data_IF_958426343449
#
_entry.id   IF_958426343449
#
_cell.length_a   1.000
_cell.length_b   1.000
_cell.length_c   1.000
_cell.angle_alpha   90.00
_cell.angle_beta   90.00
_cell.angle_gamma   90.00
#
_symmetry.space_group_name_H-M   'P 1'
#
loop_
_entity.id
_entity.type
_entity.pdbx_description
1 polymer ?
#
# COMPACT_ATOMS: atom_id res chain seq x y z
N UNK A 1 -1.75 16.13 -17.46
CA UNK A 1 -1.86 14.70 -16.77
C UNK A 1 -0.44 14.91 -15.92
N UNK A 2 -1.02 15.28 -14.41
CA UNK A 2 0.12 15.59 -13.60
C UNK A 2 -0.45 14.30 -12.52
N UNK A 3 1.58 13.47 -12.84
CA UNK A 3 1.70 12.16 -12.05
C UNK A 3 1.60 12.80 -10.29
N UNK A 4 1.44 11.94 -9.40
CA UNK A 4 1.62 12.10 -8.08
C UNK A 4 2.85 12.13 -7.56
N UNK A 5 3.80 11.58 -8.29
CA UNK A 5 5.27 11.93 -8.19
C UNK A 5 5.90 13.82 -8.55
N UNK A 6 4.75 14.67 -9.61
CA UNK A 6 5.06 16.01 -9.69
C UNK A 6 4.60 17.25 -8.54
N UNK A 7 3.61 16.34 -8.03
CA UNK A 7 2.83 17.35 -7.13
C UNK A 7 2.91 17.03 -5.49
N UNK A 8 3.29 15.33 -5.36
CA UNK A 8 3.44 14.86 -3.94
C UNK A 8 5.03 13.87 -3.86
N UNK A 9 5.72 15.25 -3.97
CA UNK A 9 7.26 14.80 -4.30
C UNK A 9 7.57 14.09 -2.74
N UNK A 10 7.83 12.63 -2.30
CA UNK A 10 8.31 12.18 -1.46
C UNK A 10 7.79 11.90 -0.43
N UNK A 11 6.22 12.31 -0.32
CA UNK A 11 5.29 11.35 0.46
C UNK A 11 5.05 10.04 -0.05
N UNK A 12 5.32 9.23 -0.62
CA UNK A 12 5.68 7.73 -0.66
C UNK A 12 6.59 7.23 0.00
N UNK A 13 6.70 6.88 1.37
CA UNK A 13 7.71 6.41 2.30
C UNK A 13 7.87 4.85 1.94
N UNK A 14 7.30 3.93 1.76
CA UNK A 14 7.18 2.26 1.44
C UNK A 14 5.82 2.02 0.75
N UNK A 15 6.05 0.86 -0.18
CA UNK A 15 5.08 -0.09 -0.98
C UNK A 15 5.11 -1.25 -0.28
N UNK A 16 4.38 -1.72 -0.17
CA UNK A 16 3.92 -3.00 -0.04
C UNK A 16 3.50 -4.13 -1.50
N UNK A 17 4.03 -4.69 -1.56
CA UNK A 17 3.49 -5.93 -3.03
C UNK A 17 3.53 -7.29 -2.34
N UNK A 18 2.04 -7.49 -2.33
CA UNK A 18 1.82 -8.24 -1.41
C UNK A 18 0.82 -9.44 -2.59
N UNK A 19 1.01 -10.18 -2.59
CA UNK A 19 0.48 -11.95 -3.36
C UNK A 19 0.73 -11.85 -4.45
N UNK A 20 2.17 -11.38 -5.09
CA UNK A 20 2.64 -11.18 -6.37
C UNK A 20 2.89 -12.65 -7.16
N UNK A 21 2.32 -13.11 -7.81
CA UNK A 21 2.48 -14.55 -8.72
C UNK A 21 4.03 -14.05 -9.16
N UNK A 22 4.56 -15.58 -9.17
CA UNK A 22 6.27 -15.53 -9.93
C UNK A 22 6.18 -14.58 -11.08
N UNK A 23 5.57 -14.83 -11.90
CA UNK A 23 5.85 -13.76 -13.12
C UNK A 23 6.17 -11.88 -13.03
N UNK A 24 5.47 -11.86 -12.21
CA UNK A 24 5.50 -10.28 -11.75
C UNK A 24 6.80 -10.31 -10.66
N UNK A 25 7.01 -11.38 -9.81
CA UNK A 25 7.93 -11.40 -9.04
C UNK A 25 9.51 -11.32 -9.71
N UNK A 26 9.32 -12.03 -11.15
CA UNK A 26 10.28 -11.75 -12.11
C UNK A 26 10.37 -10.63 -12.96
N UNK A 27 9.15 -10.00 -13.20
CA UNK A 27 9.45 -8.83 -13.64
C UNK A 27 10.40 -7.41 -13.17
N UNK A 28 9.55 -7.62 -11.58
CA UNK A 28 10.21 -6.81 -10.56
C UNK A 28 12.05 -6.96 -9.93
N UNK A 29 12.14 -8.29 -10.48
CA UNK A 29 13.54 -8.49 -10.24
C UNK A 29 14.54 -8.05 -11.56
N UNK A 30 13.73 -7.92 -12.61
CA UNK A 30 14.64 -7.26 -13.88
C UNK A 30 14.10 -5.97 -14.00
N UNK A 31 13.18 -5.41 -13.36
CA UNK A 31 12.89 -4.03 -13.31
C UNK A 31 14.15 -3.29 -12.50
N UNK A 32 14.29 -4.34 -11.05
CA UNK A 32 14.75 -3.39 -10.18
C UNK A 32 16.36 -2.97 -10.55
N UNK A 33 17.21 -3.94 -11.69
CA UNK A 33 18.51 -2.97 -12.42
C UNK A 33 18.34 -1.57 -12.37
N UNK A 34 17.29 -0.95 -12.78
CA UNK A 34 16.88 0.17 -13.40
C UNK A 34 16.82 1.27 -12.72
N UNK A 35 16.53 0.88 -11.45
CA UNK A 35 16.00 1.46 -10.37
C UNK A 35 16.54 2.12 -9.56
N UNK A 36 16.93 3.37 -8.61
CA UNK A 36 18.05 4.07 -8.10
C UNK A 36 17.43 3.41 -6.93
N UNK A 37 18.29 3.14 -5.70
CA UNK A 37 18.67 2.50 -4.28
C UNK A 37 18.00 3.26 -3.79
N UNK A 38 17.72 4.31 -3.60
CA UNK A 38 16.11 5.39 -2.64
C UNK A 38 14.91 4.59 -3.24
N UNK A 39 14.81 4.23 -4.59
CA UNK A 39 13.37 3.64 -4.96
C UNK A 39 13.21 2.37 -4.42
N UNK A 40 14.53 1.53 -4.31
CA UNK A 40 14.70 0.21 -4.05
C UNK A 40 14.18 -0.53 -2.70
N UNK A 41 15.08 0.78 -1.82
CA UNK A 41 14.34 0.79 -0.41
C UNK A 41 13.02 1.50 0.08
N UNK A 42 12.18 1.66 -0.78
CA UNK A 42 10.65 1.73 -0.74
C UNK A 42 10.01 0.61 -0.78
N UNK A 43 10.23 -0.19 -1.76
CA UNK A 43 9.87 -1.40 -2.42
C UNK A 43 9.95 -2.35 -1.73
N UNK A 44 8.76 -3.04 -1.06
CA UNK A 44 8.89 -3.88 0.01
C UNK A 44 7.96 -5.31 -0.75
N UNK A 45 8.69 -6.15 -1.01
CA UNK A 45 8.00 -7.46 -1.07
C UNK A 45 7.73 -8.44 0.03
N UNK A 46 7.00 -8.34 0.29
CA UNK A 46 6.29 -9.20 1.68
C UNK A 46 5.10 -9.96 1.07
N UNK A 47 5.14 -10.77 2.14
CA UNK A 47 3.71 -11.77 2.71
C UNK A 47 3.53 -11.17 3.63
N UNK A 48 1.88 -11.83 3.75
CA UNK A 48 1.11 -11.37 4.98
C UNK A 48 1.38 -11.29 6.19
N UNK A 49 2.40 -12.72 6.16
CA UNK A 49 2.78 -12.83 7.27
C UNK A 49 3.76 -11.96 7.80
N UNK A 50 4.56 -11.22 6.88
CA UNK A 50 5.75 -10.29 6.92
C UNK A 50 5.18 -8.78 7.08
N UNK A 51 3.74 -8.58 6.74
CA UNK A 51 3.62 -7.08 7.42
C UNK A 51 3.79 -6.50 8.41
N UNK A 52 3.39 -7.61 9.76
CA UNK A 52 3.60 -7.43 11.25
C UNK A 52 5.23 -7.01 11.09
N UNK A 53 6.28 -6.95 10.21
CA UNK A 53 7.75 -6.18 10.45
C UNK A 53 7.27 -5.05 10.69
N UNK A 54 6.67 -4.52 9.91
CA UNK A 54 6.44 -2.78 9.64
C UNK A 54 5.21 -2.28 10.00
N UNK A 55 4.35 -2.98 10.01
CA UNK A 55 2.81 -2.61 10.67
C UNK A 55 2.15 -2.87 12.18
N UNK A 56 1.94 -2.17 12.99
CA UNK A 56 1.60 -2.89 14.38
C UNK A 56 0.48 -3.35 14.37
N UNK A 57 0.42 -4.77 15.26
CA UNK A 57 -0.71 -5.87 15.05
C UNK A 57 -2.03 -5.04 15.52
N UNK A 58 -2.24 -3.88 16.18
CA UNK A 58 -3.68 -3.36 16.54
C UNK A 58 -4.05 -2.49 14.97
N UNK A 59 -2.87 -2.14 14.04
CA UNK A 59 -3.36 -1.37 13.23
C UNK A 59 -3.64 -2.12 11.76
N UNK A 60 -2.66 -3.46 11.81
CA UNK A 60 -3.36 -3.65 10.66
C UNK A 60 -4.50 -4.97 10.49
N UNK A 61 -5.11 -5.03 9.50
CA UNK A 61 -6.43 -5.89 9.42
C UNK A 61 -6.32 -6.92 9.56
N UNK A 62 -7.19 -7.58 10.25
CA UNK A 62 -7.53 -9.82 10.53
C UNK A 62 -7.28 -10.03 9.36
N UNK A 63 -7.64 -9.36 8.26
CA UNK A 63 -7.37 -10.21 6.58
C UNK A 63 -6.21 -10.31 6.44
N UNK A 64 -5.29 -9.13 6.67
CA UNK A 64 -3.44 -9.45 6.55
C UNK A 64 -3.09 -9.78 7.85
N UNK A 65 -4.15 -10.61 8.38
CA UNK A 65 -3.10 -11.48 10.14
C UNK A 65 -3.44 -10.21 11.14
N UNK A 66 -3.39 -9.37 11.37
CA UNK A 66 -3.47 -8.59 12.24
C UNK A 66 -4.68 -8.43 13.11
N UNK A 67 -4.69 -7.47 14.44
CA UNK A 67 -5.90 -7.23 14.99
C UNK A 67 -6.97 -6.57 14.66
N UNK A 68 -6.59 -5.50 13.95
CA UNK A 68 -7.59 -4.69 13.63
C UNK A 68 -9.30 -4.98 12.78
N UNK A 69 -10.10 -4.81 13.24
CA UNK A 69 -11.64 -5.11 12.59
C UNK A 69 -11.65 -4.12 11.44
N UNK A 70 -12.35 -4.39 10.36
CA UNK A 70 -12.46 -2.91 9.42
C UNK A 70 -14.19 -3.74 8.95
N UNK A 71 -14.97 -2.96 8.92
CA UNK A 71 -15.80 -3.22 8.57
C UNK A 71 -16.61 -2.02 7.47
N UNK A 72 -16.28 -2.34 6.16
CA UNK A 72 -16.44 -1.22 4.93
C UNK A 72 -17.81 -1.71 4.07
N UNK A 73 -18.89 -0.40 4.81
CA UNK A 73 -19.88 -0.11 4.18
C UNK A 73 -20.30 1.20 3.27
N UNK A 74 -20.48 0.57 1.90
CA UNK A 74 -20.18 1.53 0.96
C UNK A 74 -21.49 2.42 0.97
N UNK A 75 -22.45 2.24 1.86
CA UNK A 75 -23.75 3.32 1.48
C UNK A 75 -23.08 3.82 2.56
N UNK A 76 -22.67 3.42 3.70
CA UNK A 76 -22.14 4.60 4.82
C UNK A 76 -20.94 5.42 4.15
N UNK A 77 -20.07 4.88 3.43
CA UNK A 77 -19.07 6.25 3.14
C UNK A 77 -19.47 6.69 2.25
N UNK A 78 -20.27 7.12 1.23
CA UNK A 78 -20.77 7.72 -0.14
C UNK A 78 -21.88 8.84 0.94
N UNK A 79 -22.22 8.54 1.61
CA UNK A 79 -22.78 9.40 2.54
C UNK A 79 -22.35 10.63 3.45
N UNK A 80 -21.07 10.13 4.29
CA UNK A 80 -20.04 10.39 4.71
C UNK A 80 -19.29 11.55 3.70
N UNK A 81 -18.95 10.97 2.44
CA UNK A 81 -18.45 11.99 1.60
C UNK A 81 -18.84 13.05 0.87
N UNK A 82 -20.36 12.84 0.93
CA UNK A 82 -21.44 13.78 0.07
C UNK A 82 -21.41 14.58 1.28
N UNK A 83 -21.52 14.36 2.96
CA UNK A 83 -21.39 15.49 3.89
C UNK A 83 -20.16 16.11 3.75
N UNK A 84 -19.19 15.97 3.53
CA UNK A 84 -17.36 16.56 3.97
C UNK A 84 -17.72 17.35 2.85
N UNK A 85 -18.77 17.15 1.76
CA UNK A 85 -18.26 18.16 0.45
C UNK A 85 -19.45 18.71 0.53
N UNK A 86 -20.76 18.97 1.08
CA UNK A 86 -21.86 19.99 0.98
C UNK A 86 -21.07 21.21 1.91
N UNK A 87 -19.77 21.60 2.79
CA UNK A 87 -19.51 22.15 3.25
C UNK A 87 -18.59 23.18 2.97
#
# INVERSE_FOLDING_TARGET
MGNVGEFYPENLHRIFVLNTGWLVNMMFAFGRTFMTKRMLDKYVVASYADLKKYIDDDQLLKVLGGDADMDFDYDREVELDEKRHAK
#
